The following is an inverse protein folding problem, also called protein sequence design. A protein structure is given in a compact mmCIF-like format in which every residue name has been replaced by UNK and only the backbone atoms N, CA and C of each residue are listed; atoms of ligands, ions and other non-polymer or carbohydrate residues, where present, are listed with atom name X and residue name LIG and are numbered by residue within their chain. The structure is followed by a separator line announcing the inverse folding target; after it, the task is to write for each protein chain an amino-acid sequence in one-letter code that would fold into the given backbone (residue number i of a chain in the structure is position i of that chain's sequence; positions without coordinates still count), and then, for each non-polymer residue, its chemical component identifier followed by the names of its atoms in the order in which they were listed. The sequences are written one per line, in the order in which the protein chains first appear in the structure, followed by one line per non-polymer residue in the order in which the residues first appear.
data_IF_807765177763
#
_entry.id   IF_807765177763
#
_cell.length_a   1.000
_cell.length_b   1.000
_cell.length_c   1.000
_cell.angle_alpha   90.00
_cell.angle_beta   90.00
_cell.angle_gamma   90.00
#
_symmetry.space_group_name_H-M   'P 1'
#
loop_
_entity.id
_entity.type
_entity.pdbx_description
1 polymer ?
#
# COMPACT_ATOMS: atom_id res chain seq x y z
N UNK A 1 25.65 -6.55 25.72
CA UNK A 1 25.48 -6.92 24.33
C UNK A 1 23.96 -6.68 23.93
N UNK A 2 23.75 -5.26 23.33
CA UNK A 2 22.35 -5.06 22.93
C UNK A 2 22.06 -6.34 21.46
N UNK A 3 21.30 -6.90 21.44
CA UNK A 3 20.84 -7.87 20.57
C UNK A 3 20.22 -7.20 19.52
N UNK A 4 20.95 -6.86 18.34
CA UNK A 4 20.35 -6.15 16.97
C UNK A 4 19.20 -7.40 16.53
N UNK A 5 18.07 -6.93 16.92
CA UNK A 5 16.69 -7.45 16.33
C UNK A 5 17.17 -7.12 15.01
N UNK A 6 17.81 -8.07 13.91
CA UNK A 6 18.17 -8.19 12.26
C UNK A 6 16.19 -8.85 12.37
N UNK A 7 15.36 -7.64 11.82
CA UNK A 7 14.46 -8.00 11.03
C UNK A 7 14.54 -8.37 9.92
N UNK A 8 14.51 -9.57 9.52
CA UNK A 8 14.69 -10.37 8.24
C UNK A 8 14.18 -9.79 6.99
N UNK A 9 14.39 -8.92 6.28
CA UNK A 9 13.50 -8.14 5.13
C UNK A 9 14.25 -8.82 4.00
N UNK A 10 14.65 -9.86 3.98
CA UNK A 10 15.22 -10.37 2.66
C UNK A 10 14.27 -10.94 1.43
N UNK A 11 14.50 -10.19 0.16
CA UNK A 11 13.75 -11.27 -0.99
C UNK A 11 12.83 -12.57 -0.75
N UNK A 12 11.91 -13.02 -1.03
CA UNK A 12 11.35 -14.32 -0.66
C UNK A 12 11.99 -14.69 -2.01
N UNK A 13 12.61 -16.30 -2.11
CA UNK A 13 12.88 -16.98 -3.39
C UNK A 13 11.91 -17.03 -4.13
N UNK A 14 12.21 -16.72 -5.19
CA UNK A 14 11.49 -16.84 -6.49
C UNK A 14 10.64 -16.01 -6.65
N UNK A 15 10.89 -14.91 -5.81
CA UNK A 15 9.76 -13.74 -5.94
C UNK A 15 10.49 -12.38 -6.11
N UNK A 16 9.94 -10.91 -6.57
CA UNK A 16 10.26 -10.05 -5.63
C UNK A 16 9.64 -9.03 -6.25
N UNK A 17 9.73 -7.89 -5.59
CA UNK A 17 9.03 -6.41 -5.27
C UNK A 17 9.15 -5.87 -6.16
N UNK A 18 7.88 -5.69 -7.27
CA UNK A 18 7.80 -4.30 -8.33
C UNK A 18 6.99 -3.42 -7.64
N UNK A 19 6.69 -2.45 -8.34
CA UNK A 19 5.94 -1.17 -8.75
C UNK A 19 5.44 -0.52 -9.69
N UNK A 20 4.46 -0.61 -9.69
CA UNK A 20 3.70 -0.05 -11.45
C UNK A 20 3.02 1.24 -10.85
N UNK A 21 3.47 1.86 -11.87
CA UNK A 21 3.01 3.18 -11.75
C UNK A 21 1.91 3.65 -11.87
N UNK A 22 1.17 5.09 -11.32
CA UNK A 22 0.18 5.55 -11.93
C UNK A 22 -0.23 6.11 -13.15
N UNK A 23 -0.94 6.15 -13.52
CA UNK A 23 -1.52 6.84 -15.32
C UNK A 23 -2.02 8.18 -14.88
N UNK A 24 -2.74 8.32 -13.84
CA UNK A 24 -3.36 9.87 -13.88
C UNK A 24 -2.49 10.73 -12.26
N UNK A 25 -1.86 10.10 -11.54
CA UNK A 25 -1.23 10.40 -10.14
C UNK A 25 0.15 9.59 -10.20
N UNK A 26 1.17 10.72 -9.79
CA UNK A 26 2.35 10.48 -9.59
C UNK A 26 2.24 9.38 -7.72
N UNK A 27 1.88 8.05 -8.35
CA UNK A 27 1.53 6.87 -7.53
C UNK A 27 2.55 5.74 -7.97
N UNK A 28 2.69 4.90 -6.87
CA UNK A 28 3.33 3.58 -7.23
C UNK A 28 2.93 2.19 -6.40
N UNK A 29 2.03 1.78 -6.57
CA UNK A 29 1.31 0.19 -6.40
C UNK A 29 2.32 -0.45 -6.32
N UNK A 30 2.41 -1.21 -4.91
CA UNK A 30 3.48 -2.39 -4.70
C UNK A 30 2.83 -3.40 -5.18
N UNK A 31 3.70 -4.55 -5.75
CA UNK A 31 2.95 -5.68 -6.45
C UNK A 31 4.51 -6.56 -6.39
N UNK A 32 3.83 -8.10 -6.04
CA UNK A 32 5.19 -9.01 -6.23
C UNK A 32 4.56 -10.02 -7.20
N UNK A 33 6.15 -10.15 -8.00
CA UNK A 33 6.39 -10.78 -9.21
C UNK A 33 6.90 -12.07 -8.58
N UNK A 34 5.81 -13.47 -9.00
CA UNK A 34 6.53 -14.56 -8.29
C UNK A 34 6.69 -15.48 -9.46
N UNK A 35 8.22 -15.64 -10.15
CA UNK A 35 8.65 -16.92 -10.93
C UNK A 35 8.27 -17.97 -10.58
N UNK A 36 7.68 -19.10 -11.87
CA UNK A 36 6.89 -20.12 -11.85
C UNK A 36 7.53 -21.15 -11.89
N UNK A 37 7.71 -22.51 -11.98
CA UNK A 37 8.59 -23.49 -12.19
C UNK A 37 8.48 -24.01 -13.64
N UNK A 38 9.06 -24.50 -14.66
CA UNK A 38 8.83 -24.94 -15.44
C UNK A 38 7.78 -26.04 -15.26
N UNK A 39 6.75 -26.14 -16.43
CA UNK A 39 6.13 -27.26 -16.40
C UNK A 39 7.07 -28.32 -17.18
N UNK A 40 7.93 -29.76 -16.59
CA UNK A 40 8.15 -30.70 -17.51
C UNK A 40 6.79 -31.76 -18.45
N UNK A 41 7.07 -31.12 -19.17
CA UNK A 41 5.97 -32.65 -20.34
C UNK A 41 6.61 -33.78 -20.39
N UNK A 42 5.09 -34.66 -20.79
CA UNK A 42 6.00 -36.28 -20.22
C UNK A 42 6.69 -36.93 -21.27
N UNK A 43 7.32 -35.65 -22.23
CA UNK A 43 8.29 -36.33 -23.19
C UNK A 43 9.72 -35.57 -22.30
N UNK A 44 9.60 -34.88 -21.78
CA UNK A 44 10.89 -34.34 -20.76
C UNK A 44 10.68 -32.87 -21.22
N UNK A 45 10.11 -32.33 -22.11
CA UNK A 45 10.53 -30.61 -22.73
C UNK A 45 9.89 -29.87 -21.44
N UNK A 46 10.58 -29.00 -21.33
CA UNK A 46 10.57 -27.50 -20.33
C UNK A 46 9.49 -26.73 -20.78
N UNK A 47 8.73 -26.26 -20.63
CA UNK A 47 7.98 -25.32 -20.69
C UNK A 47 8.00 -24.59 -19.74
N UNK A 48 8.39 -23.49 -20.04
CA UNK A 48 8.15 -22.10 -18.98
C UNK A 48 6.90 -21.35 -19.11
N UNK A 49 6.86 -20.91 -17.27
CA UNK A 49 5.52 -20.54 -17.14
C UNK A 49 5.75 -18.59 -17.07
N UNK A 50 4.81 -18.47 -17.71
CA UNK A 50 4.51 -17.28 -16.99
C UNK A 50 4.37 -16.58 -15.77
N UNK A 51 5.11 -15.49 -15.22
CA UNK A 51 5.44 -14.97 -14.10
C UNK A 51 3.95 -14.81 -13.53
N UNK A 52 3.51 -14.98 -12.23
CA UNK A 52 2.17 -14.28 -11.54
C UNK A 52 2.06 -12.52 -10.82
N UNK A 53 1.84 -11.78 -11.28
CA UNK A 53 1.76 -10.75 -10.61
C UNK A 53 0.55 -10.39 -9.58
N UNK A 54 0.56 -10.38 -8.07
CA UNK A 54 -0.14 -10.19 -7.14
C UNK A 54 -0.14 -9.01 -6.41
N UNK A 55 -0.63 -7.96 -5.80
CA UNK A 55 -0.24 -7.07 -4.52
C UNK A 55 0.43 -7.80 -3.52
N UNK A 56 1.23 -6.68 -3.33
CA UNK A 56 2.76 -7.14 -2.28
C UNK A 56 2.03 -6.35 -1.14
N UNK A 57 1.44 -7.54 0.08
CA UNK A 57 1.06 -6.78 1.24
C UNK A 57 2.30 -6.88 2.16
N UNK A 58 3.43 -6.98 1.71
CA UNK A 58 4.59 -7.37 3.23
C UNK A 58 4.88 -5.74 3.12
N UNK A 59 4.60 -4.95 2.57
CA UNK A 59 4.63 -3.17 3.30
C UNK A 59 6.64 -3.05 3.01
N UNK A 60 7.27 -2.03 3.37
CA UNK A 60 8.74 -2.21 2.69
C UNK A 60 9.61 -3.08 3.41
N UNK A 61 8.87 -4.10 4.16
CA UNK A 61 9.72 -5.32 4.49
C UNK A 61 10.60 -5.90 3.59
N UNK A 62 9.75 -6.16 2.62
CA UNK A 62 10.75 -6.58 1.77
C UNK A 62 11.19 -6.08 0.47
N UNK A 63 11.19 -5.01 0.78
CA UNK A 63 11.87 -3.72 -0.26
C UNK A 63 13.24 -4.36 -0.12
N UNK A 64 14.10 -4.02 -1.03
CA UNK A 64 15.68 -3.95 -0.79
C UNK A 64 16.22 -2.45 -0.55
N UNK A 65 14.66 -1.56 -1.20
CA UNK A 65 15.67 0.05 -0.96
C UNK A 65 15.24 0.91 -0.03
N UNK A 66 14.53 -0.11 0.73
CA UNK A 66 13.84 0.70 2.07
C UNK A 66 14.52 0.36 3.41
N UNK A 67 15.26 1.03 4.05
CA UNK A 67 15.76 0.47 5.42
C UNK A 67 14.50 0.82 6.77
N UNK A 68 14.31 -0.03 6.80
CA UNK A 68 13.20 -0.16 8.46
C UNK A 68 13.39 0.64 9.57
N UNK A 69 13.20 1.15 9.65
CA UNK A 69 13.05 2.29 10.76
C UNK A 69 11.50 1.77 11.79
N UNK A 70 12.48 0.86 13.38
CA UNK A 70 10.51 0.84 14.30
C UNK A 70 10.43 2.17 14.83
N UNK A 71 11.14 2.80 15.53
CA UNK A 71 11.32 3.74 15.31
C UNK A 71 10.44 5.08 14.86
N UNK A 72 10.66 4.88 13.79
CA UNK A 72 9.67 5.91 12.41
C UNK A 72 8.39 5.25 11.96
N UNK A 73 8.58 4.26 12.58
CA UNK A 73 7.08 3.05 11.88
C UNK A 73 6.71 3.32 10.54
N UNK A 74 5.85 2.83 10.04
CA UNK A 74 5.63 2.89 8.52
C UNK A 74 5.16 3.92 8.18
N UNK A 75 5.50 4.27 6.69
CA UNK A 75 4.82 5.36 5.78
C UNK A 75 4.16 5.39 5.89
N UNK A 76 3.60 6.82 6.03
CA UNK A 76 2.08 7.75 5.62
C UNK A 76 1.79 7.07 4.12
N UNK A 77 1.51 6.49 3.49
CA UNK A 77 1.78 6.88 2.23
C UNK A 77 0.48 7.75 1.85
N UNK A 78 -0.33 7.99 2.11
CA UNK A 78 -1.75 8.83 1.83
C UNK A 78 -1.43 10.47 2.54
N UNK A 79 -0.37 10.75 3.14
CA UNK A 79 -0.31 12.01 3.62
C UNK A 79 -0.15 12.66 3.17
N UNK A 80 0.78 12.97 1.88
CA UNK A 80 0.43 14.01 0.75
C UNK A 80 -1.07 13.83 -0.09
N UNK A 81 -1.56 12.89 0.06
CA UNK A 81 -2.60 13.07 -1.44
C UNK A 81 -3.68 13.82 -0.40
N UNK A 82 -3.82 13.25 1.07
CA UNK A 82 -4.86 13.79 1.56
C UNK A 82 -4.28 15.71 1.20
N UNK A 83 -2.65 15.49 1.59
CA UNK A 83 -2.48 17.56 2.09
C UNK A 83 -2.73 18.11 1.24
N UNK A 84 -2.58 17.36 -0.82
CA UNK A 84 -2.82 17.98 -1.76
C UNK A 84 -4.56 18.37 -1.95
N UNK A 85 -5.56 17.36 -1.93
CA UNK A 85 -6.42 17.71 -1.39
C UNK A 85 -7.62 19.04 -1.03
N UNK A 86 -6.46 19.43 0.32
CA UNK A 86 -6.74 20.56 1.03
C UNK A 86 -7.86 20.62 1.45
N UNK A 87 -9.24 19.48 1.59
CA UNK A 87 -10.06 19.76 2.06
C UNK A 87 -10.17 19.05 3.60
N UNK A 88 -9.38 18.87 4.14
CA UNK A 88 -9.06 18.58 5.69
C UNK A 88 -8.42 19.55 6.35
N UNK A 89 -8.39 19.63 7.76
CA UNK A 89 -7.74 20.21 8.56
C UNK A 89 -7.12 19.55 9.74
N UNK A 90 -5.88 19.42 10.00
CA UNK A 90 -5.28 18.72 11.54
C UNK A 90 -5.89 19.34 12.80
N UNK A 91 -6.38 18.55 13.59
CA UNK A 91 -7.12 18.88 15.05
C UNK A 91 -5.47 19.12 15.59
N UNK A 92 -5.54 20.01 16.65
CA UNK A 92 -4.57 20.39 18.57
C UNK A 92 -4.21 19.23 18.69
N UNK A 93 -5.40 18.46 19.26
CA UNK A 93 -5.23 17.02 20.03
C UNK A 93 -6.34 16.09 19.52
N UNK A 94 -6.05 14.79 20.05
CA UNK A 94 -7.10 13.24 20.20
C UNK A 94 -8.61 14.13 20.18
N UNK A 95 -9.73 13.75 19.05
CA UNK A 95 -10.92 14.12 19.52
C UNK A 95 -11.94 13.25 20.50
N UNK A 96 -11.13 11.95 20.17
CA UNK A 96 -12.12 11.19 21.62
C UNK A 96 -11.64 11.27 22.92
N UNK A 97 -12.54 10.97 24.31
CA UNK A 97 -12.37 11.15 25.35
C UNK A 97 -11.61 9.85 25.50
N UNK A 98 -11.56 8.52 25.20
CA UNK A 98 -10.51 7.75 25.50
C UNK A 98 -9.37 7.88 24.90
N UNK A 99 -9.26 8.58 23.69
CA UNK A 99 -7.87 9.09 23.34
C UNK A 99 -7.20 10.07 24.48
N UNK A 100 -7.89 10.90 24.73
CA UNK A 100 -7.39 11.70 26.16
C UNK A 100 -6.97 11.39 27.07
N UNK A 101 -8.00 10.42 27.79
CA UNK A 101 -7.65 10.10 29.05
C UNK A 101 -6.62 9.12 28.60
N UNK A 102 -6.56 8.24 27.59
CA UNK A 102 -4.98 7.51 27.23
C UNK A 102 -4.11 8.65 27.74
N UNK A 103 -4.09 9.45 26.97
CA UNK A 103 -2.77 10.50 26.76
C UNK A 103 -2.12 11.02 27.85
N UNK A 104 -3.60 10.86 28.76
CA UNK A 104 -2.97 11.33 30.22
C UNK A 104 -2.24 10.90 31.51
N UNK A 105 -2.56 9.37 31.01
CA UNK A 105 -2.11 8.02 32.09
C UNK A 105 -0.96 7.73 31.60
N UNK A 106 -0.20 8.53 32.76
CA UNK A 106 1.10 8.09 32.77
C UNK A 106 1.97 7.02 32.68
N UNK A 107 1.17 5.77 33.19
CA UNK A 107 1.29 4.39 33.33
C UNK A 107 1.61 3.88 32.26
N UNK A 108 1.49 4.61 30.93
CA UNK A 108 1.25 4.08 29.84
C UNK A 108 2.69 4.56 28.95
N UNK A 109 3.28 5.53 29.80
CA UNK A 109 4.55 6.46 29.11
C UNK A 109 5.83 5.11 28.77
N UNK A 110 5.87 3.97 29.22
CA UNK A 110 6.76 3.55 28.90
C UNK A 110 6.42 3.06 27.90
N UNK A 111 5.37 2.86 26.57
CA UNK A 111 4.42 2.29 26.34
C UNK A 111 4.35 3.18 25.13
N UNK A 112 4.74 3.89 25.02
CA UNK A 112 4.13 5.68 23.96
C UNK A 112 5.76 5.75 23.04
N UNK A 113 5.20 5.61 21.67
CA UNK A 113 6.12 6.15 20.82
C UNK A 113 5.72 7.77 20.06
N UNK A 114 6.41 8.43 20.37
CA UNK A 114 5.71 9.62 19.98
C UNK A 114 5.62 9.94 18.43
N UNK A 115 6.35 9.31 18.26
CA UNK A 115 6.11 9.31 16.46
C UNK A 115 5.28 8.56 15.76
N UNK A 116 4.28 7.94 16.43
CA UNK A 116 2.99 7.32 16.17
C UNK A 116 1.89 7.77 16.60
N UNK A 117 1.87 8.91 17.65
CA UNK A 117 0.71 9.84 18.34
C UNK A 117 0.96 11.07 17.19
N UNK A 118 -0.53 10.61 16.04
CA UNK A 118 -0.51 11.59 15.31
C UNK A 118 -1.99 12.00 15.42
N UNK A 119 -2.51 13.46 15.25
CA UNK A 119 -3.31 14.11 15.37
C UNK A 119 -4.17 13.87 14.54
N UNK A 120 -5.62 13.41 14.47
CA UNK A 120 -6.69 13.03 13.53
C UNK A 120 -6.93 14.33 12.51
N UNK A 121 -7.42 14.29 11.50
CA UNK A 121 -7.84 15.38 10.24
C UNK A 121 -9.41 15.06 10.50
N UNK A 122 -9.61 16.44 10.30
CA UNK A 122 -11.41 16.35 10.30
C UNK A 122 -11.38 17.10 8.93
N UNK A 123 -12.73 17.07 8.23
CA UNK A 123 -13.14 17.56 6.80
C UNK A 123 -13.13 18.97 7.39
N UNK A 124 -12.72 20.16 6.39
CA UNK A 124 -12.97 21.60 7.02
C UNK A 124 -14.62 21.25 6.41
N UNK A 125 -15.24 23.05 7.39
CA UNK A 125 -16.57 23.05 6.86
C UNK A 125 -16.74 23.13 5.55
N UNK A 126 -17.92 22.93 5.43
CA UNK A 126 -18.58 22.69 4.15
C UNK A 126 -18.38 21.04 3.07
N UNK A 127 -17.44 20.56 3.62
CA UNK A 127 -16.46 19.62 2.82
C UNK A 127 -16.83 18.21 2.97
N UNK A 128 -17.11 17.55 2.05
CA UNK A 128 -16.66 15.49 2.34
C UNK A 128 -15.90 14.94 1.96
N UNK A 129 -15.24 14.37 2.93
CA UNK A 129 -14.05 13.16 2.53
C UNK A 129 -14.42 12.19 2.73
N UNK A 130 -15.37 11.47 2.39
CA UNK A 130 -15.22 9.87 1.44
C UNK A 130 -15.59 10.15 0.02
N UNK A 131 -14.40 8.19 -0.11
CA UNK A 131 -14.63 8.39 -1.62
C UNK A 131 -15.69 8.15 -2.35
N UNK A 132 -16.56 7.71 -1.65
CA UNK A 132 -18.20 7.78 -2.28
C UNK A 132 -18.78 9.37 -2.66
N UNK A 133 -18.32 10.33 -1.96
CA UNK A 133 -18.76 11.70 -2.45
C UNK A 133 -17.98 12.25 -3.50
N UNK A 134 -16.22 12.09 -3.26
CA UNK A 134 -15.62 12.36 -4.65
C UNK A 134 -16.12 11.72 -5.98
N UNK A 135 -16.58 10.51 -5.92
CA UNK A 135 -17.07 9.56 -6.78
C UNK A 135 -18.06 10.35 -7.29
N UNK A 136 -19.29 10.61 -6.57
CA UNK A 136 -20.13 11.64 -7.39
C UNK A 136 -19.64 12.76 -7.65
N UNK A 137 -19.28 13.50 -7.17
CA UNK A 137 -18.57 14.58 -8.24
C UNK A 137 -17.78 14.01 -9.33
N UNK A 138 -17.71 13.05 -9.94
CA UNK A 138 -16.67 12.52 -11.11
C UNK A 138 -15.10 13.12 -10.74
N UNK A 139 -14.87 13.01 -9.44
CA UNK A 139 -13.66 12.88 -9.05
C UNK A 139 -13.04 11.86 -8.84
N UNK A 140 -12.38 11.62 -9.39
CA UNK A 140 -10.75 10.26 -9.51
C UNK A 140 -10.23 10.87 -8.61
N UNK A 141 -9.71 9.90 -7.25
CA UNK A 141 -8.73 10.27 -6.08
C UNK A 141 -7.68 9.03 -6.46
N UNK A 142 -6.34 10.00 -5.80
CA UNK A 142 -4.77 9.02 -5.75
C UNK A 142 -5.61 7.27 -5.43
N UNK A 143 -5.79 7.19 -4.40
CA UNK A 143 -6.30 6.00 -3.96
C UNK A 143 -7.76 5.24 -4.75
N UNK A 144 -8.25 6.13 -5.33
CA UNK A 144 -9.16 4.79 -6.56
C UNK A 144 -8.09 4.26 -7.27
N UNK A 145 -7.29 5.45 -8.20
CA UNK A 145 -6.51 4.88 -8.91
C UNK A 145 -5.58 3.95 -8.68
N UNK A 146 -4.70 4.02 -7.28
CA UNK A 146 -4.11 2.98 -6.28
C UNK A 146 -4.67 1.41 -6.15
N UNK A 147 -6.34 1.68 -6.35
CA UNK A 147 -7.39 0.22 -6.11
C UNK A 147 -7.60 -0.51 -7.30
N UNK A 148 -7.79 0.57 -8.12
CA UNK A 148 -7.91 0.22 -9.63
C UNK A 148 -6.91 -0.58 -9.96
N UNK A 149 -5.47 -0.04 -10.03
CA UNK A 149 -4.19 -0.54 -10.45
C UNK A 149 -4.24 -2.19 -9.69
N UNK A 150 -4.51 -2.28 -8.06
CA UNK A 150 -4.25 -3.47 -7.21
C UNK A 150 -4.83 -4.34 -8.35
N UNK A 151 -6.39 -3.95 -8.00
CA UNK A 151 -7.20 -5.36 -8.53
C UNK A 151 -7.22 -5.81 -9.82
N UNK A 152 -7.00 -4.53 -10.88
CA UNK A 152 -7.42 -4.71 -12.22
C UNK A 152 -6.22 -5.43 -13.21
N UNK A 153 -4.89 -5.57 -12.54
CA UNK A 153 -3.95 -6.35 -12.98
C UNK A 153 -4.13 -8.24 -13.53
N UNK A 154 -5.34 -8.37 -13.19
CA UNK A 154 -5.45 -9.79 -13.55
C UNK A 154 -6.52 -9.76 -14.80
N UNK A 155 -7.44 -8.84 -14.70
CA UNK A 155 -8.88 -8.46 -15.38
C UNK A 155 -8.44 -8.21 -16.50
N UNK A 156 -7.16 -7.12 -17.04
CA UNK A 156 -6.53 -6.71 -18.14
C UNK A 156 -6.08 -7.74 -18.81
N UNK A 157 -5.09 -9.00 -18.18
CA UNK A 157 -4.61 -10.07 -18.52
C UNK A 157 -5.46 -10.92 -19.14
N UNK A 158 -6.63 -10.92 -18.70
CA UNK A 158 -8.13 -11.61 -19.36
C UNK A 158 -8.95 -11.03 -20.20
N UNK A 159 -8.98 -9.88 -20.32
CA UNK A 159 -9.04 -9.09 -21.69
C UNK A 159 -8.20 -9.49 -22.63
N UNK A 160 -7.08 -9.00 -22.49
CA UNK A 160 -6.60 -9.43 -23.50
C UNK A 160 -5.96 -10.79 -24.25
N UNK A 161 -6.10 -11.70 -23.00
CA UNK A 161 -6.45 -13.45 -23.68
C UNK A 161 -7.26 -13.65 -24.56
N UNK A 162 -8.43 -12.94 -24.28
CA UNK A 162 -9.83 -13.31 -24.85
C UNK A 162 -9.80 -11.98 -26.31
N UNK A 163 -9.18 -11.05 -26.81
CA UNK A 163 -9.29 -10.01 -28.27
C UNK A 163 -8.35 -11.40 -28.98
N UNK A 164 -7.13 -11.79 -28.17
CA UNK A 164 -6.19 -12.59 -28.96
C UNK A 164 -6.68 -13.80 -29.43
N UNK A 165 -7.90 -14.40 -28.94
CA UNK A 165 -8.68 -15.51 -29.02
C UNK A 165 -9.65 -15.40 -30.20
N UNK A 166 -10.36 -13.78 -29.96
CA UNK A 166 -11.51 -13.51 -30.93
C UNK A 166 -10.17 -12.55 -32.20
N UNK A 167 -9.59 -12.68 -32.24
CA UNK A 167 -8.72 -11.68 -33.33
C UNK A 167 -9.01 -10.55 -33.80
N UNK A 168 -9.45 -9.73 -32.60
CA UNK A 168 -9.47 -8.47 -32.63
C UNK A 168 -8.41 -7.77 -31.93
#
# INVERSE_FOLDING_TARGET
MSQEFTISSGPLPGSEKIYVKGEMFDIEVPMRRINLTPTVDTDGTKIENEPVVVYDTSGPYTDPNYTVDLHKGLPKIREQWIADRNDTVQLEGLSSEYGRARQNDKSLDALRFEHVNTTPRVAKPGHRVSQMYYARQGIITPEMEYIAIRENQMVDKIREAYKKEKGE
#
